data_IF_941468708998
#
_entry.id   IF_941468708998
#
_cell.length_a   1.000
_cell.length_b   1.000
_cell.length_c   1.000
_cell.angle_alpha   90.00
_cell.angle_beta   90.00
_cell.angle_gamma   90.00
#
_symmetry.space_group_name_H-M   'P 1'
#
loop_
_entity.id
_entity.type
_entity.pdbx_description
1 polymer ?
#
# COMPACT_ATOMS: atom_id res chain seq x y z
N UNK A 1 -8.98 6.64 10.94
CA UNK A 1 -8.11 7.14 12.25
C UNK A 1 -7.93 8.65 11.67
N UNK A 2 -8.33 9.32 12.64
CA UNK A 2 -7.87 11.23 12.53
C UNK A 2 -6.84 11.33 13.21
N UNK A 3 -5.39 11.36 12.38
CA UNK A 3 -4.61 11.45 13.19
C UNK A 3 -4.09 12.99 14.04
N UNK A 4 -4.56 13.70 12.70
CA UNK A 4 -4.69 15.44 13.25
C UNK A 4 -5.22 15.69 14.85
N UNK A 5 -6.50 14.92 14.99
CA UNK A 5 -7.26 15.02 16.56
C UNK A 5 -6.62 14.57 17.53
N UNK A 6 -5.97 12.97 17.17
CA UNK A 6 -5.23 12.24 18.09
C UNK A 6 -3.95 12.85 18.42
N UNK A 7 -3.11 13.58 17.76
CA UNK A 7 -2.11 14.44 18.69
C UNK A 7 -2.19 15.62 18.67
N UNK A 8 -3.20 16.86 18.57
CA UNK A 8 -3.76 17.84 18.59
C UNK A 8 -2.58 18.58 17.76
N UNK A 9 -2.54 18.28 16.10
CA UNK A 9 -1.54 18.78 15.16
C UNK A 9 -2.71 19.67 14.26
N UNK A 10 -2.24 20.33 13.08
CA UNK A 10 -2.78 21.32 12.64
C UNK A 10 -3.09 19.97 11.50
N UNK A 11 -4.42 20.33 11.23
CA UNK A 11 -5.47 19.42 9.71
C UNK A 11 -4.36 19.72 8.13
N UNK A 12 -4.44 21.07 8.32
CA UNK A 12 -3.76 21.72 7.19
C UNK A 12 -2.15 21.45 7.08
N UNK A 13 -1.40 21.34 7.74
CA UNK A 13 -0.18 20.94 8.12
C UNK A 13 0.41 19.59 7.97
N UNK A 14 -0.71 19.01 8.49
CA UNK A 14 -0.46 17.20 8.17
C UNK A 14 -1.10 17.05 6.47
N UNK A 15 -1.94 17.56 6.33
CA UNK A 15 -2.44 17.40 4.81
C UNK A 15 -1.27 17.67 3.85
N UNK A 16 -0.88 19.02 4.24
CA UNK A 16 0.28 19.46 3.53
C UNK A 16 1.80 18.23 3.14
N UNK A 17 1.89 18.04 4.42
CA UNK A 17 3.10 16.63 4.18
C UNK A 17 2.29 15.57 3.84
N UNK A 18 1.19 14.93 3.95
CA UNK A 18 0.44 13.80 3.24
C UNK A 18 0.46 14.18 1.74
N UNK A 19 -0.01 15.35 0.97
CA UNK A 19 0.57 15.78 -0.51
C UNK A 19 1.22 15.76 -0.95
N UNK A 20 2.64 15.88 -0.05
CA UNK A 20 4.12 16.16 -0.55
C UNK A 20 4.68 14.54 -0.63
N UNK A 21 4.35 13.49 0.35
CA UNK A 21 4.56 12.10 0.50
C UNK A 21 4.04 11.80 -1.15
N UNK A 22 2.63 11.77 -1.53
CA UNK A 22 2.20 11.23 -2.13
C UNK A 22 2.72 11.84 -3.56
N UNK A 23 2.94 12.82 -3.73
CA UNK A 23 3.57 13.65 -4.73
C UNK A 23 5.15 13.14 -5.46
N UNK A 24 5.86 12.76 -4.12
CA UNK A 24 7.35 12.17 -3.78
C UNK A 24 7.10 10.76 -4.65
N UNK A 25 6.13 9.57 -4.19
CA UNK A 25 5.88 8.80 -4.82
C UNK A 25 5.94 8.62 -6.18
N UNK A 26 4.87 9.82 -7.23
CA UNK A 26 4.94 9.95 -8.61
C UNK A 26 6.42 10.36 -8.83
N UNK A 27 7.12 11.32 -8.45
CA UNK A 27 8.60 11.24 -8.65
C UNK A 27 9.42 9.65 -9.08
N UNK A 28 9.17 9.26 -7.76
CA UNK A 28 10.06 8.35 -7.69
C UNK A 28 9.25 7.14 -9.18
N UNK A 29 8.16 7.27 -9.49
CA UNK A 29 7.97 6.05 -10.06
C UNK A 29 8.16 7.06 -11.47
N UNK A 30 8.33 8.16 -11.71
CA UNK A 30 8.69 8.67 -12.94
C UNK A 30 10.36 8.50 -13.85
N UNK A 31 11.17 8.17 -12.29
CA UNK A 31 12.35 7.94 -12.24
C UNK A 31 12.54 6.36 -12.79
N UNK A 32 11.82 5.25 -12.17
CA UNK A 32 11.82 3.70 -12.73
C UNK A 32 11.50 3.87 -14.25
N UNK A 33 10.25 4.58 -14.87
CA UNK A 33 10.08 4.59 -15.92
C UNK A 33 11.19 5.37 -16.74
N UNK A 34 12.03 6.53 -16.57
CA UNK A 34 12.92 7.42 -17.66
C UNK A 34 14.54 5.91 -17.15
N UNK A 35 14.38 5.14 -16.51
CA UNK A 35 15.90 4.03 -16.09
C UNK A 35 15.33 3.22 -17.11
N UNK A 36 14.54 2.78 -17.75
CA UNK A 36 13.43 1.63 -18.37
C UNK A 36 13.04 0.39 -17.20
N UNK A 37 13.17 1.11 -15.90
CA UNK A 37 12.77 -0.28 -14.79
C UNK A 37 11.45 -0.57 -15.05
N UNK A 38 10.77 -1.75 -14.73
CA UNK A 38 9.44 -2.34 -14.55
C UNK A 38 8.52 -1.33 -13.67
N UNK A 39 7.19 -0.67 -14.32
CA UNK A 39 6.50 -0.39 -13.67
C UNK A 39 5.61 -0.87 -12.30
N UNK A 40 5.99 -0.44 -11.14
CA UNK A 40 5.25 -1.10 -10.15
C UNK A 40 3.72 -0.51 -10.33
N UNK A 41 3.13 -1.06 -9.70
CA UNK A 41 1.20 -0.67 -9.24
C UNK A 41 0.92 -0.05 -7.71
N UNK A 42 2.14 -0.87 -7.10
CA UNK A 42 1.90 -0.39 -5.98
C UNK A 42 3.28 -0.53 -4.81
N UNK A 43 3.55 0.16 -3.90
CA UNK A 43 4.94 0.03 -2.93
C UNK A 43 4.75 0.35 -1.43
N UNK A 44 5.22 -0.21 -0.28
CA UNK A 44 4.48 -0.48 0.52
C UNK A 44 6.37 0.10 1.30
N UNK A 45 5.74 0.86 2.46
CA UNK A 45 7.20 1.54 3.25
C UNK A 45 6.80 1.27 4.12
N UNK A 46 7.65 0.40 5.04
CA UNK A 46 7.89 -0.24 6.16
C UNK A 46 8.97 0.22 6.88
N UNK A 47 8.57 1.06 8.59
CA UNK A 47 9.40 1.30 9.33
C UNK A 47 9.27 0.76 10.72
N UNK A 48 10.94 0.53 11.34
CA UNK A 48 11.01 -0.27 12.18
C UNK A 48 11.45 0.42 13.25
N UNK A 49 11.33 -0.11 14.51
CA UNK A 49 11.60 0.54 16.01
C UNK A 49 13.07 1.26 15.83
N UNK A 50 13.86 0.76 14.90
CA UNK A 50 15.31 1.61 15.11
C UNK A 50 15.40 2.79 13.86
N UNK A 51 13.74 3.26 13.49
CA UNK A 51 13.76 4.20 12.36
C UNK A 51 14.44 3.80 10.99
N UNK A 52 14.24 2.32 10.90
CA UNK A 52 15.25 1.61 9.35
C UNK A 52 13.95 1.43 8.70
N UNK A 53 14.35 2.04 7.37
CA UNK A 53 13.03 2.16 6.49
C UNK A 53 13.06 0.79 5.49
N UNK A 54 12.55 0.04 4.72
CA UNK A 54 12.53 -0.77 4.01
C UNK A 54 11.22 -0.46 2.80
N UNK A 55 11.40 -0.60 1.45
CA UNK A 55 10.55 -0.55 0.85
C UNK A 55 10.37 -2.00 -0.44
N UNK A 56 9.03 -1.91 -0.13
CA UNK A 56 8.72 -3.54 -0.89
C UNK A 56 7.83 -2.91 -2.21
N UNK A 57 8.34 -3.29 -3.31
CA UNK A 57 7.69 -3.02 -4.58
C UNK A 57 6.56 -4.00 -5.16
N UNK A 58 5.57 -3.59 -5.79
CA UNK A 58 4.47 -4.46 -6.31
C UNK A 58 3.96 -3.94 -7.59
N UNK A 59 4.10 -5.35 -8.48
CA UNK A 59 3.70 -4.98 -9.98
C UNK A 59 2.71 -5.81 -10.37
N UNK A 60 1.57 -6.14 -9.16
CA UNK A 60 0.08 -6.74 -9.67
C UNK A 60 -0.45 -5.81 -10.47
N UNK A 61 -1.30 -5.48 -11.43
CA UNK A 61 -2.31 -4.80 -11.95
C UNK A 61 -3.32 -4.74 -11.00
N UNK A 62 -3.61 -4.09 -9.82
CA UNK A 62 -4.58 -4.06 -8.88
C UNK A 62 -5.73 -3.73 -9.54
N UNK A 63 -5.47 -2.56 -10.79
CA UNK A 63 -6.66 -1.43 -11.10
C UNK A 63 -7.77 -2.40 -11.94
N UNK A 64 -7.07 -4.17 -12.44
CA UNK A 64 -7.58 -5.12 -13.30
C UNK A 64 -8.06 -6.05 -12.64
N UNK A 65 -7.92 -6.44 -11.48
CA UNK A 65 -7.90 -7.42 -10.47
C UNK A 65 -10.01 -7.28 -9.95
N UNK A 66 -10.15 -6.48 -10.42
CA UNK A 66 -11.51 -6.20 -9.64
C UNK A 66 -11.91 -6.23 -8.59
N UNK A 67 -10.76 -6.23 -7.77
CA UNK A 67 -10.47 -5.75 -5.78
C UNK A 67 -10.82 -4.72 -5.95
N UNK A 68 -11.73 -4.22 -5.41
CA UNK A 68 -12.04 -2.56 -5.06
C UNK A 68 -11.31 -2.17 -4.11
N UNK A 69 -11.48 -1.01 -3.28
CA UNK A 69 -10.17 -0.10 -2.67
C UNK A 69 -10.60 -0.44 -1.42
N UNK A 70 -11.91 -0.87 -0.81
CA UNK A 70 -12.11 -0.96 0.15
C UNK A 70 -11.83 -2.17 0.24
N UNK A 71 -11.66 -3.53 -0.71
CA UNK A 71 -10.99 -4.76 -0.31
C UNK A 71 -9.70 -4.57 -0.10
N UNK A 72 -9.07 -4.07 -1.03
CA UNK A 72 -7.25 -3.72 -1.12
C UNK A 72 -7.42 -3.09 0.19
N UNK A 73 -7.87 -1.92 0.87
CA UNK A 73 -7.50 -1.73 2.21
C UNK A 73 -7.68 -2.65 3.35
N UNK A 74 -8.81 -3.83 3.36
CA UNK A 74 -8.87 -4.96 4.12
C UNK A 74 -7.80 -5.91 3.93
N UNK A 75 -7.60 -6.39 3.12
CA UNK A 75 -6.28 -7.13 2.62
C UNK A 75 -5.08 -6.67 3.35
N UNK A 76 -5.03 -5.30 3.25
CA UNK A 76 -3.38 -4.94 3.59
C UNK A 76 -3.77 -4.82 5.04
N UNK A 77 -4.53 -4.81 5.84
CA UNK A 77 -4.88 -4.57 7.13
C UNK A 77 -4.88 -5.79 7.70
N UNK A 78 -5.23 -7.02 6.68
CA UNK A 78 -4.99 -8.36 6.82
C UNK A 78 -3.21 -8.73 7.42
N UNK A 79 -2.88 -8.66 5.90
CA UNK A 79 -1.34 -8.73 5.69
C UNK A 79 -0.41 -8.46 6.89
N UNK A 80 -0.28 -7.19 6.86
CA UNK A 80 0.21 -6.25 7.86
C UNK A 80 0.26 -5.84 9.11
N UNK A 81 -1.01 -5.66 9.88
CA UNK A 81 -1.45 -5.32 10.74
C UNK A 81 -1.95 -6.19 11.49
N UNK A 82 -2.50 -7.49 11.54
CA UNK A 82 -3.06 -9.07 12.28
C UNK A 82 -4.33 -8.80 12.23
N UNK A 83 -4.98 -8.07 11.40
CA UNK A 83 -6.89 -7.65 11.31
C UNK A 83 -7.51 -8.99 10.99
N UNK A 84 -8.51 -9.40 11.65
CA UNK A 84 -8.92 -10.59 11.38
C UNK A 84 -9.99 -10.74 10.32
N UNK A 85 -10.15 -11.70 9.14
CA UNK A 85 -10.99 -11.37 8.30
C UNK A 85 -12.48 -11.51 9.45
N UNK A 86 -14.04 -11.14 9.06
CA UNK A 86 -14.72 -11.01 9.36
C UNK A 86 -15.64 -11.93 9.06
N UNK A 87 -15.30 -12.82 7.99
CA UNK A 87 -16.58 -14.41 7.66
C UNK A 87 -15.20 -14.94 6.78
N UNK A 88 -15.94 -16.04 6.41
CA UNK A 88 -14.66 -16.94 5.77
C UNK A 88 -14.69 -16.29 4.13
N UNK A 89 -16.39 -15.74 3.86
CA UNK A 89 -15.76 -15.19 2.74
C UNK A 89 -14.72 -14.47 2.53
N UNK A 90 -14.80 -13.20 2.90
CA UNK A 90 -13.69 -12.26 3.26
C UNK A 90 -12.21 -13.35 3.21
N UNK A 91 -12.39 -14.10 3.83
CA UNK A 91 -11.26 -15.11 3.79
C UNK A 91 -10.63 -15.38 2.77
N UNK A 92 -11.62 -16.21 2.00
CA UNK A 92 -11.64 -16.63 0.39
C UNK A 92 -10.72 -15.17 -0.40
N UNK A 93 -11.37 -14.55 -0.03
CA UNK A 93 -11.17 -13.02 -0.88
C UNK A 93 -9.53 -12.87 -0.41
N UNK A 94 -8.99 -12.76 0.33
CA UNK A 94 -7.54 -12.62 0.84
C UNK A 94 -6.55 -13.70 0.29
N UNK A 95 -7.06 -14.87 0.30
CA UNK A 95 -5.92 -15.94 -0.38
C UNK A 95 -6.06 -15.64 -1.91
N UNK A 96 -7.57 -15.32 -2.83
CA UNK A 96 -6.98 -14.91 -4.26
C UNK A 96 -6.40 -13.64 -4.27
N UNK A 97 -6.53 -12.50 -3.24
CA UNK A 97 -5.94 -11.17 -3.72
C UNK A 97 -4.13 -11.82 -3.36
N UNK A 98 -3.82 -12.69 -2.38
CA UNK A 98 -2.78 -13.21 -2.21
C UNK A 98 -2.02 -14.05 -3.16
N UNK A 99 -2.47 -14.75 -4.28
CA UNK A 99 -2.56 -15.54 -5.21
C UNK A 99 -2.16 -14.41 -6.23
N UNK A 100 -3.23 -13.55 -6.40
CA UNK A 100 -3.07 -12.72 -7.57
C UNK A 100 -1.90 -12.13 -7.42
N UNK A 101 -1.01 -11.65 -6.36
CA UNK A 101 -0.43 -10.64 -5.79
C UNK A 101 1.10 -12.08 -5.96
N UNK A 102 1.00 -13.07 -5.76
CA UNK A 102 2.12 -13.75 -6.37
C UNK A 102 2.46 -14.16 -7.50
N UNK A 103 1.78 -14.01 -8.17
CA UNK A 103 1.61 -14.44 -9.35
C UNK A 103 2.60 -13.08 -10.59
N UNK A 104 2.11 -12.04 -9.98
CA UNK A 104 2.79 -10.62 -10.67
C UNK A 104 4.22 -10.22 -10.06
N UNK A 105 4.00 -10.91 -8.86
CA UNK A 105 5.48 -10.54 -7.73
C UNK A 105 6.64 -11.84 -8.04
N UNK A 106 6.62 -12.70 -8.33
CA UNK A 106 7.16 -14.05 -8.10
C UNK A 106 7.75 -14.36 -9.25
N UNK A 107 9.32 -13.82 -9.23
CA UNK A 107 10.31 -14.51 -9.61
C UNK A 107 11.50 -14.51 -9.19
#
# INVERSE_FOLDING_TARGET
MDIPSLFNISEDDFDKEFFELFDLGGEMKKIFIENGLAEWSAFTIKVDENNKASLDFDYAPWLESGFGPSARTSFFQYKYLGQQPDNEKELEQFKAMEAFQQEHNGK
#
